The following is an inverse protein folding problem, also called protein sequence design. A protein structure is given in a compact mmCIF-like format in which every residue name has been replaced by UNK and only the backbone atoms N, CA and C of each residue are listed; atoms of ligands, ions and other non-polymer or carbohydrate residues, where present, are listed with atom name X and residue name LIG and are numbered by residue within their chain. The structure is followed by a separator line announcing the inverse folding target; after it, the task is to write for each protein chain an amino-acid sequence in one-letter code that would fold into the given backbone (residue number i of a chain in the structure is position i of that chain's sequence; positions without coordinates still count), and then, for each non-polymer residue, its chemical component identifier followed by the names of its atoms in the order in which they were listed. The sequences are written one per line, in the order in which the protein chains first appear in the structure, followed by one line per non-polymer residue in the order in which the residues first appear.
data_IF_231185974848
#
_entry.id   IF_231185974848
#
_cell.length_a   1.000
_cell.length_b   1.000
_cell.length_c   1.000
_cell.angle_alpha   90.00
_cell.angle_beta   90.00
_cell.angle_gamma   90.00
#
_symmetry.space_group_name_H-M   'P 1'
#
loop_
_entity.id
_entity.type
_entity.pdbx_description
1 polymer ?
#
# COMPACT_ATOMS: atom_id res chain seq x y z
N UNK A 1 1.87 -25.11 25.06
CA UNK A 1 1.38 -23.89 25.30
C UNK A 1 -0.31 -24.11 24.31
N UNK A 2 -1.39 -23.05 25.24
CA UNK A 2 -2.42 -22.77 24.32
C UNK A 2 -2.50 -21.77 23.30
N UNK A 3 -2.93 -22.17 22.12
CA UNK A 3 -2.88 -21.53 20.70
C UNK A 3 -3.16 -19.88 21.19
N UNK A 4 -4.22 -19.34 22.02
CA UNK A 4 -4.14 -18.26 22.89
C UNK A 4 -3.68 -17.59 23.29
N UNK A 5 -2.14 -17.54 23.69
CA UNK A 5 -0.94 -17.35 24.47
C UNK A 5 -0.20 -16.41 23.58
N UNK A 6 -0.21 -17.39 22.23
CA UNK A 6 0.94 -16.78 21.52
C UNK A 6 -0.36 -15.76 20.50
N UNK A 7 -1.40 -15.95 20.56
CA UNK A 7 -1.68 -14.42 19.75
C UNK A 7 -1.51 -12.80 20.01
N UNK A 8 -1.21 -12.39 21.14
CA UNK A 8 -0.50 -11.27 21.85
C UNK A 8 0.74 -11.28 21.54
N UNK A 9 1.49 -12.40 21.25
CA UNK A 9 3.34 -11.86 20.89
C UNK A 9 3.13 -11.81 19.66
N UNK A 10 2.51 -13.09 18.94
CA UNK A 10 2.49 -12.78 17.03
C UNK A 10 2.13 -11.05 16.97
N UNK A 11 0.78 -10.91 17.64
CA UNK A 11 0.20 -9.44 17.21
C UNK A 11 1.33 -8.27 17.69
N UNK A 12 2.12 -8.58 18.38
CA UNK A 12 2.89 -7.45 18.91
C UNK A 12 4.54 -7.63 17.94
N UNK A 13 4.69 -8.76 17.42
CA UNK A 13 5.80 -9.13 16.31
C UNK A 13 5.38 -8.90 15.14
N UNK A 14 4.39 -8.29 14.59
CA UNK A 14 4.05 -7.93 13.33
C UNK A 14 3.88 -6.74 13.52
N UNK A 15 3.02 -6.34 14.70
CA UNK A 15 3.39 -4.39 14.97
C UNK A 15 4.69 -3.66 14.77
N UNK A 16 6.06 -4.48 15.71
CA UNK A 16 7.12 -3.85 15.35
C UNK A 16 8.03 -4.33 14.10
N UNK A 17 7.16 -5.58 13.85
CA UNK A 17 7.63 -5.22 11.97
C UNK A 17 7.52 -4.64 11.43
N UNK A 18 5.98 -4.21 10.75
CA UNK A 18 5.44 -2.86 10.16
C UNK A 18 6.11 -1.89 10.29
N UNK A 19 6.45 -1.36 11.88
CA UNK A 19 6.95 -0.21 12.16
C UNK A 19 8.31 -0.05 11.77
N UNK A 20 9.39 -1.46 11.53
CA UNK A 20 10.62 -1.12 11.11
C UNK A 20 10.33 -1.15 10.06
N UNK A 21 9.54 -1.68 8.69
CA UNK A 21 9.53 -1.70 7.30
C UNK A 21 9.13 -0.47 7.09
N UNK A 22 8.09 0.28 7.61
CA UNK A 22 7.70 1.90 7.31
C UNK A 22 8.63 2.76 7.56
N UNK A 23 9.88 2.77 8.91
CA UNK A 23 10.70 2.98 9.15
C UNK A 23 12.15 3.19 7.95
N UNK A 24 12.27 1.88 7.59
CA UNK A 24 13.26 1.64 6.51
C UNK A 24 12.93 2.62 5.16
N UNK A 25 11.66 2.21 5.16
CA UNK A 25 10.50 2.83 3.71
C UNK A 25 11.16 4.03 3.74
N UNK A 26 10.67 4.93 5.17
CA UNK A 26 11.10 6.55 4.79
C UNK A 26 12.10 6.75 4.95
N UNK A 27 13.23 5.92 5.86
CA UNK A 27 14.63 6.22 5.40
C UNK A 27 14.94 6.34 4.14
N UNK A 28 14.79 4.89 2.90
CA UNK A 28 14.93 5.10 1.54
C UNK A 28 14.38 6.19 0.88
N UNK A 29 13.52 6.75 1.42
CA UNK A 29 12.93 7.73 0.81
C UNK A 29 13.29 8.79 0.70
N UNK A 30 13.76 9.34 2.16
CA UNK A 30 14.47 10.55 2.31
C UNK A 30 15.94 10.75 1.74
N UNK A 31 16.50 9.27 1.33
CA UNK A 31 17.70 9.16 1.06
C UNK A 31 17.67 9.57 -0.96
N UNK A 32 16.72 8.67 -1.21
CA UNK A 32 16.80 8.29 -2.92
C UNK A 32 16.51 9.81 -3.34
N UNK A 33 15.22 10.56 -2.58
CA UNK A 33 14.67 11.85 -2.81
C UNK A 33 15.76 12.90 -2.75
N UNK A 34 17.01 12.74 -1.87
CA UNK A 34 17.89 13.56 -1.75
C UNK A 34 18.93 13.29 -2.69
N UNK A 35 18.91 12.08 -3.47
CA UNK A 35 19.84 11.88 -4.46
C UNK A 35 19.36 12.18 -5.92
N UNK A 36 17.91 12.11 -5.98
CA UNK A 36 17.78 12.92 -7.50
C UNK A 36 17.42 14.32 -7.41
N UNK A 37 17.61 14.98 -6.26
CA UNK A 37 17.97 16.22 -5.91
C UNK A 37 18.97 16.98 -5.96
N UNK A 38 20.05 16.23 -6.07
CA UNK A 38 21.46 16.35 -6.11
C UNK A 38 21.86 16.69 -5.08
N UNK A 39 21.47 16.17 -4.11
CA UNK A 39 22.12 16.97 -2.45
C UNK A 39 21.99 15.61 -1.57
N UNK A 40 22.82 16.17 -0.21
CA UNK A 40 23.08 14.87 0.65
C UNK A 40 21.69 15.02 1.41
N UNK A 41 21.37 13.69 1.61
CA UNK A 41 20.30 13.16 2.35
C UNK A 41 20.49 13.33 3.72
N UNK A 42 19.86 13.31 4.75
CA UNK A 42 19.74 13.10 6.45
C UNK A 42 21.75 12.20 6.51
N UNK A 43 22.19 12.77 7.59
CA UNK A 43 23.33 12.26 7.22
C UNK A 43 23.53 12.32 9.09
N UNK A 44 23.60 13.24 9.92
CA UNK A 44 24.04 13.74 11.16
C UNK A 44 22.62 12.92 12.42
N UNK A 45 21.76 12.58 11.91
CA UNK A 45 20.97 11.89 12.67
C UNK A 45 21.79 10.53 13.01
N UNK A 46 21.51 9.80 14.53
CA UNK A 46 21.69 8.78 15.03
C UNK A 46 23.06 7.93 13.99
N UNK A 47 24.61 9.00 14.42
CA UNK A 47 25.56 8.60 14.21
C UNK A 47 26.14 7.64 12.61
N UNK A 48 25.20 6.74 12.28
CA UNK A 48 25.09 5.97 10.86
C UNK A 48 24.59 6.86 10.06
N UNK A 49 25.03 8.07 8.66
CA UNK A 49 24.63 8.23 7.81
C UNK A 49 23.12 8.66 7.63
N UNK A 50 22.63 8.90 9.24
CA UNK A 50 21.45 9.56 9.28
C UNK A 50 20.19 8.45 9.67
N UNK A 51 20.61 7.49 9.84
CA UNK A 51 19.61 6.49 10.72
C UNK A 51 18.94 6.49 11.54
N UNK A 52 19.29 7.14 12.40
CA UNK A 52 18.16 7.84 13.32
C UNK A 52 17.21 8.62 12.84
N UNK A 53 16.53 9.58 11.70
CA UNK A 53 16.24 10.60 11.28
C UNK A 53 14.70 10.03 11.37
N UNK A 54 14.28 8.41 10.89
CA UNK A 54 12.55 8.05 10.86
C UNK A 54 12.40 7.91 11.96
N UNK A 55 12.73 7.90 12.74
CA UNK A 55 12.57 7.91 14.59
C UNK A 55 12.59 8.93 15.18
N UNK A 56 13.51 10.23 14.60
CA UNK A 56 13.16 11.63 14.96
C UNK A 56 12.31 12.46 14.60
N UNK A 57 11.45 11.98 13.11
CA UNK A 57 10.32 12.43 12.58
C UNK A 57 9.24 11.89 13.50
N UNK A 58 9.22 10.79 14.15
CA UNK A 58 7.85 9.95 14.81
C UNK A 58 7.88 10.86 16.28
N UNK A 59 9.48 10.67 16.44
CA UNK A 59 9.28 11.59 18.26
C UNK A 59 8.90 12.87 17.78
N UNK A 60 8.98 13.88 17.38
CA UNK A 60 8.78 14.85 16.58
C UNK A 60 7.28 15.28 16.93
N UNK A 61 6.30 14.80 16.42
CA UNK A 61 4.73 15.06 16.39
C UNK A 61 4.49 14.80 17.78
N UNK A 62 5.10 14.20 18.55
CA UNK A 62 4.59 13.57 20.30
C UNK A 62 4.68 14.99 20.75
N UNK A 63 5.48 15.79 20.68
CA UNK A 63 6.02 16.94 21.59
C UNK A 63 4.91 17.95 20.96
N UNK A 64 4.46 18.00 20.05
CA UNK A 64 3.34 19.27 19.20
C UNK A 64 2.44 19.01 19.69
N UNK A 65 1.44 19.81 19.91
CA UNK A 65 -0.04 20.49 20.41
C UNK A 65 -0.85 19.98 19.20
N UNK A 66 -2.07 19.22 19.99
CA UNK A 66 -3.19 18.72 19.21
C UNK A 66 -4.28 19.34 19.39
N UNK A 67 -3.93 19.62 18.15
CA UNK A 67 -5.41 20.85 17.71
C UNK A 67 -6.65 20.60 17.23
N UNK A 68 -7.59 20.82 18.00
CA UNK A 68 -9.00 20.19 17.30
C UNK A 68 -9.49 21.73 16.97
N UNK A 69 -10.07 21.55 15.28
CA UNK A 69 -10.92 23.02 15.20
C UNK A 69 -11.69 23.50 15.88
N UNK A 70 -12.38 24.39 16.32
CA UNK A 70 -13.84 24.51 17.01
C UNK A 70 -15.25 24.37 16.17
N UNK A 71 -14.57 24.05 14.61
CA UNK A 71 -16.28 24.01 14.21
C UNK A 71 -16.08 22.47 13.94
N UNK A 72 -14.67 21.98 13.84
CA UNK A 72 -14.56 19.88 13.72
C UNK A 72 -15.62 19.44 14.33
N UNK A 73 -16.18 18.16 13.16
CA UNK A 73 -17.32 17.24 13.93
C UNK A 73 -15.96 16.47 14.79
N UNK A 74 -15.80 16.69 16.24
CA UNK A 74 -14.55 16.35 17.09
C UNK A 74 -14.77 14.76 17.09
N UNK A 75 -16.10 14.21 17.30
CA UNK A 75 -15.67 12.76 17.35
C UNK A 75 -15.55 12.12 16.09
N UNK A 76 -15.60 12.42 14.94
CA UNK A 76 -15.45 12.04 13.82
C UNK A 76 -13.61 12.07 13.25
N UNK A 77 -13.54 13.43 13.94
CA UNK A 77 -12.49 14.08 13.34
C UNK A 77 -11.09 13.55 14.16
N UNK A 78 -11.23 13.02 15.62
CA UNK A 78 -10.53 11.77 16.07
C UNK A 78 -10.77 10.66 15.88
N UNK A 79 -11.63 9.82 15.42
CA UNK A 79 -11.79 8.46 14.76
C UNK A 79 -11.34 8.34 13.83
N UNK A 80 -11.26 9.35 12.41
CA UNK A 80 -10.63 9.23 11.23
C UNK A 80 -8.96 8.68 11.01
N UNK A 81 -7.89 9.27 11.88
CA UNK A 81 -6.79 8.36 12.00
C UNK A 81 -6.53 7.28 12.12
N UNK A 82 -7.32 6.90 13.55
CA UNK A 82 -7.38 5.70 13.89
C UNK A 82 -7.96 4.42 12.51
N UNK A 83 -9.15 4.66 11.87
CA UNK A 83 -9.50 4.14 10.97
C UNK A 83 -8.66 4.20 9.91
N UNK A 84 -7.61 5.13 9.53
CA UNK A 84 -6.89 4.61 8.30
C UNK A 84 -5.80 3.99 8.92
N UNK A 85 -4.73 4.08 10.64
CA UNK A 85 -4.39 3.17 10.98
C UNK A 85 -4.20 1.60 11.24
N UNK A 86 -5.43 1.39 11.72
CA UNK A 86 -5.96 -0.23 12.37
C UNK A 86 -6.17 -0.94 11.08
N UNK A 87 -6.78 -0.97 9.93
CA UNK A 87 -6.85 -1.50 8.68
C UNK A 87 -4.98 -1.45 8.05
N UNK A 88 -4.46 -0.42 7.77
CA UNK A 88 -3.24 -0.57 7.43
C UNK A 88 -2.19 -1.79 8.48
N UNK A 89 -2.49 -1.82 9.59
CA UNK A 89 -1.88 -3.01 9.99
C UNK A 89 -2.73 -4.00 9.97
N UNK A 90 -3.73 -4.53 9.68
CA UNK A 90 -4.54 -5.85 10.02
C UNK A 90 -4.08 -6.63 8.42
N UNK A 91 -4.09 -6.00 7.18
CA UNK A 91 -3.58 -6.35 6.29
C UNK A 91 -2.13 -7.36 6.86
N UNK A 92 -1.24 -6.90 7.23
CA UNK A 92 -0.10 -7.97 7.33
C UNK A 92 0.47 -9.14 8.35
N UNK A 93 -1.37 -9.06 8.99
CA UNK A 93 -1.75 -10.33 9.98
C UNK A 93 -1.81 -11.43 9.14
N UNK A 94 -2.19 -11.33 7.41
CA UNK A 94 -2.42 -12.33 6.89
C UNK A 94 -1.11 -12.46 5.44
N UNK A 95 -0.27 -11.53 5.68
CA UNK A 95 0.32 -11.82 4.43
C UNK A 95 1.44 -12.34 4.93
N UNK A 96 2.17 -13.83 3.99
CA UNK A 96 3.06 -14.97 4.72
C UNK A 96 4.11 -14.07 4.23
N UNK A 97 5.20 -14.58 4.87
CA UNK A 97 6.65 -14.06 4.78
C UNK A 97 7.63 -15.09 4.18
N UNK A 98 7.51 -16.73 5.23
CA UNK A 98 7.89 -17.34 3.89
C UNK A 98 7.08 -18.73 4.52
N UNK A 99 7.40 -20.22 4.00
CA UNK A 99 6.95 -21.35 4.33
C UNK A 99 6.63 -21.06 6.09
N UNK A 100 5.41 -21.39 6.79
CA UNK A 100 4.91 -21.26 7.59
C UNK A 100 5.56 -20.16 8.50
N UNK A 101 5.45 -19.04 8.17
CA UNK A 101 5.36 -17.84 8.90
C UNK A 101 4.36 -16.49 8.02
N UNK A 102 3.32 -17.01 9.00
CA UNK A 102 2.32 -16.03 8.42
C UNK A 102 1.15 -16.14 10.18
N UNK A 103 0.78 -14.75 10.24
CA UNK A 103 -0.18 -14.59 11.51
C UNK A 103 -0.98 -15.31 11.46
N UNK A 104 -2.11 -15.14 10.39
CA UNK A 104 -3.35 -16.16 10.43
C UNK A 104 -3.21 -16.46 8.92
N UNK A 105 -3.31 -17.56 8.97
CA UNK A 105 -3.86 -18.49 7.49
C UNK A 105 -5.03 -18.87 7.03
N UNK A 106 -5.47 -18.35 5.99
CA UNK A 106 -6.72 -17.88 5.79
C UNK A 106 -7.04 -18.11 4.70
N UNK A 107 -8.05 -19.03 4.35
CA UNK A 107 -8.04 -19.27 2.48
C UNK A 107 -8.80 -18.37 1.98
N UNK A 108 -9.20 -17.55 2.19
CA UNK A 108 -9.98 -16.27 1.81
C UNK A 108 -8.75 -15.03 1.62
N UNK A 109 -7.75 -15.04 1.61
CA UNK A 109 -6.53 -14.24 2.18
C UNK A 109 -6.64 -13.26 1.66
N UNK A 110 -6.30 -13.48 0.23
CA UNK A 110 -6.58 -12.29 -0.51
C UNK A 110 -7.84 -11.41 -0.34
N UNK A 111 -8.91 -12.18 -0.46
CA UNK A 111 -10.21 -11.40 -0.32
C UNK A 111 -10.27 -10.60 0.62
N UNK A 112 -9.65 -11.02 1.84
CA UNK A 112 -9.24 -10.49 2.67
C UNK A 112 -8.70 -8.96 3.13
N UNK A 113 -7.45 -9.20 2.36
CA UNK A 113 -6.31 -7.80 2.38
C UNK A 113 -7.21 -7.12 1.59
N UNK A 114 -7.22 -6.88 0.46
CA UNK A 114 -8.91 -6.28 -0.72
C UNK A 114 -9.41 -5.48 0.29
N UNK A 115 -10.39 -6.32 1.04
CA UNK A 115 -11.23 -5.97 1.90
C UNK A 115 -11.16 -4.65 3.13
N UNK A 116 -9.84 -5.29 3.46
CA UNK A 116 -9.62 -4.53 4.71
C UNK A 116 -8.70 -3.11 3.88
N UNK A 117 -8.10 -3.20 3.12
CA UNK A 117 -7.80 -2.39 2.12
C UNK A 117 -8.77 -1.02 1.98
N UNK A 118 -9.65 -1.08 1.51
CA UNK A 118 -10.90 -0.65 1.37
C UNK A 118 -10.97 0.12 2.04
N UNK A 119 -10.64 0.13 3.36
CA UNK A 119 -11.42 1.05 4.52
C UNK A 119 -10.67 2.43 4.92
N UNK A 120 -9.45 2.29 4.58
CA UNK A 120 -8.59 3.53 4.11
C UNK A 120 -9.29 4.77 3.33
N UNK A 121 -9.95 4.26 2.04
CA UNK A 121 -10.57 4.61 1.69
C UNK A 121 -12.10 6.30 2.74
N UNK A 122 -12.61 5.07 3.45
CA UNK A 122 -13.40 5.84 4.42
C UNK A 122 -12.85 6.76 5.43
N UNK A 123 -11.78 6.17 6.05
CA UNK A 123 -10.97 7.33 6.97
C UNK A 123 -10.45 8.73 6.04
N UNK A 124 -10.34 9.18 5.10
CA UNK A 124 -10.02 9.71 4.44
C UNK A 124 -11.24 10.73 3.29
N UNK A 125 -12.26 10.14 3.80
CA UNK A 125 -13.58 11.15 3.39
C UNK A 125 -13.73 11.44 5.04
N UNK A 126 -13.48 10.47 6.02
CA UNK A 126 -13.84 11.27 7.53
C UNK A 126 -13.02 12.21 7.96
N UNK A 127 -11.74 11.98 7.33
CA UNK A 127 -10.59 13.57 7.44
C UNK A 127 -11.09 14.72 7.02
N UNK A 128 -11.78 14.54 5.84
CA UNK A 128 -11.69 15.63 4.94
C UNK A 128 -13.36 16.61 5.40
N UNK A 129 -14.43 15.85 5.31
CA UNK A 129 -15.28 16.12 6.11
C UNK A 129 -15.67 16.56 7.66
N UNK A 130 -14.89 16.48 8.45
CA UNK A 130 -14.93 16.42 10.17
C UNK A 130 -14.16 17.19 10.09
N UNK A 131 -13.26 18.21 9.23
CA UNK A 131 -12.28 19.10 9.47
C UNK A 131 -13.27 20.52 9.50
N UNK A 132 -13.91 20.56 8.79
CA UNK A 132 -14.86 21.86 8.57
C UNK A 132 -14.37 22.76 7.64
N UNK A 133 -13.42 22.52 7.03
CA UNK A 133 -12.82 23.13 5.87
C UNK A 133 -12.77 23.15 4.29
N UNK A 134 -13.11 24.17 3.60
CA UNK A 134 -13.50 24.13 2.45
C UNK A 134 -12.34 22.98 2.11
N UNK A 135 -10.56 23.35 1.78
CA UNK A 135 -9.86 22.60 1.53
C UNK A 135 -9.65 21.15 1.48
N UNK A 136 -10.22 20.42 2.75
CA UNK A 136 -10.28 19.59 3.36
C UNK A 136 -11.04 18.57 2.60
N UNK A 137 -12.10 19.39 2.65
CA UNK A 137 -13.42 18.38 2.04
C UNK A 137 -13.42 18.40 0.53
N UNK A 138 -12.79 19.45 -0.38
CA UNK A 138 -12.67 18.80 -1.79
C UNK A 138 -11.22 18.06 -1.61
N UNK A 139 -10.20 17.92 -0.82
CA UNK A 139 -9.41 16.88 -0.75
C UNK A 139 -9.67 15.77 -0.66
N UNK A 140 -10.84 15.34 0.24
CA UNK A 140 -11.26 14.34 0.57
C UNK A 140 -12.04 13.86 -0.75
N UNK A 141 -13.00 14.68 -1.25
CA UNK A 141 -13.84 14.36 -2.03
C UNK A 141 -12.68 13.44 -3.45
N UNK A 142 -12.08 14.67 -3.82
CA UNK A 142 -10.64 14.09 -4.68
C UNK A 142 -10.17 12.91 -4.63
N UNK A 143 -9.68 12.30 -3.35
CA UNK A 143 -9.45 11.07 -2.51
C UNK A 143 -10.24 10.01 -2.96
N UNK A 144 -11.04 10.15 -2.62
CA UNK A 144 -12.42 9.21 -2.95
C UNK A 144 -12.78 8.91 -3.99
N UNK A 145 -12.44 9.74 -5.28
CA UNK A 145 -12.54 9.62 -6.70
C UNK A 145 -11.76 8.94 -7.49
N UNK A 146 -10.45 9.10 -6.85
CA UNK A 146 -9.22 8.46 -7.12
C UNK A 146 -9.07 6.91 -6.76
N UNK A 147 -9.54 6.97 -5.19
CA UNK A 147 -9.36 5.39 -4.90
C UNK A 147 -10.73 4.08 -5.57
N UNK A 148 -11.77 4.50 -5.54
CA UNK A 148 -13.23 4.44 -6.05
C UNK A 148 -12.62 3.87 -7.85
N UNK A 149 -11.58 4.16 -8.52
CA UNK A 149 -11.43 4.48 -10.04
C UNK A 149 -10.65 3.65 -9.98
N UNK A 150 -9.21 3.14 -9.06
CA UNK A 150 -8.10 2.47 -9.05
C UNK A 150 -8.45 1.29 -7.98
N UNK A 151 -9.00 1.26 -7.46
CA UNK A 151 -9.26 0.46 -6.53
C UNK A 151 -9.86 -0.91 -7.71
N UNK A 152 -10.88 -1.03 -8.09
CA UNK A 152 -11.19 -1.86 -9.30
C UNK A 152 -9.69 -2.61 -10.31
N UNK A 153 -9.32 -1.90 -10.97
CA UNK A 153 -8.01 -2.00 -11.56
C UNK A 153 -6.86 -3.01 -10.51
N UNK A 154 -6.89 -3.01 -9.22
CA UNK A 154 -6.35 -3.79 -7.89
C UNK A 154 -6.92 -5.29 -8.07
N UNK A 155 -8.35 -4.90 -8.31
CA UNK A 155 -8.96 -6.02 -7.69
C UNK A 155 -8.75 -7.07 -9.08
N UNK A 156 -8.93 -6.15 -10.29
CA UNK A 156 -9.09 -7.16 -11.39
C UNK A 156 -7.73 -7.70 -11.78
N UNK A 157 -6.64 -7.26 -11.37
CA UNK A 157 -5.07 -7.80 -11.07
C UNK A 157 -5.08 -9.11 -10.36
N UNK A 158 -5.71 -8.67 -9.43
CA UNK A 158 -5.49 -9.88 -7.78
C UNK A 158 -6.04 -10.93 -8.75
N UNK A 159 -7.57 -10.62 -8.85
CA UNK A 159 -8.34 -11.88 -9.34
C UNK A 159 -7.91 -12.52 -10.77
N UNK A 160 -7.40 -11.71 -11.86
CA UNK A 160 -6.62 -12.90 -12.39
C UNK A 160 -5.73 -13.54 -12.13
N UNK A 161 -4.98 -13.16 -10.92
CA UNK A 161 -3.43 -14.00 -10.26
C UNK A 161 -4.45 -15.29 -9.64
N UNK A 162 -5.09 -14.97 -8.78
CA UNK A 162 -6.16 -15.58 -8.48
C UNK A 162 -7.28 -16.96 -8.92
N UNK A 163 -7.52 -16.21 -9.97
CA UNK A 163 -8.03 -17.57 -11.44
C UNK A 163 -7.19 -18.53 -11.40
N UNK A 164 -5.71 -18.03 -11.98
CA UNK A 164 -4.59 -18.59 -12.45
C UNK A 164 -4.41 -19.95 -11.38
N UNK A 165 -4.10 -19.62 -10.23
CA UNK A 165 -3.69 -20.55 -9.07
C UNK A 165 -4.68 -21.26 -9.05
N UNK A 166 -6.14 -20.84 -8.80
CA UNK A 166 -7.31 -21.93 -8.94
C UNK A 166 -7.83 -21.42 -7.41
N UNK A 167 -6.71 -20.72 -6.08
CA UNK A 167 -7.35 -20.01 -4.97
C UNK A 167 -7.29 -18.91 -4.69
N UNK A 168 -7.47 -18.16 -3.55
CA UNK A 168 -7.68 -16.91 -2.77
C UNK A 168 -6.45 -17.05 -1.38
N UNK A 169 -6.19 -18.06 -1.45
CA UNK A 169 -4.98 -18.55 -0.14
C UNK A 169 -3.85 -17.39 -0.70
N UNK A 170 -3.31 -16.86 0.15
CA UNK A 170 -1.51 -16.21 -0.26
C UNK A 170 -0.93 -17.31 -0.24
N UNK A 171 -1.10 -18.76 0.39
CA UNK A 171 0.07 -19.42 1.18
C UNK A 171 0.22 -20.32 -0.38
N UNK A 172 -0.99 -20.81 -1.12
CA UNK A 172 -1.17 -21.66 -1.94
C UNK A 172 -0.98 -20.78 -3.42
N UNK A 173 -1.08 -19.65 -3.70
CA UNK A 173 -0.73 -18.49 -4.19
C UNK A 173 0.49 -18.50 -4.75
N UNK A 174 1.18 -18.67 -3.61
CA UNK A 174 2.92 -18.47 -3.59
C UNK A 174 3.14 -19.58 -4.21
N UNK A 175 2.63 -20.76 -3.54
CA UNK A 175 3.26 -22.30 -3.86
C UNK A 175 2.60 -22.84 -5.20
N UNK A 176 1.89 -22.19 -5.88
CA UNK A 176 1.91 -22.54 -7.35
C UNK A 176 2.81 -21.95 -7.90
N UNK A 177 3.43 -21.28 -7.79
CA UNK A 177 4.29 -20.36 -8.24
C UNK A 177 5.73 -20.69 -8.03
N UNK A 178 5.79 -21.83 -7.77
CA UNK A 178 7.07 -22.70 -7.80
C UNK A 178 8.85 -21.87 -8.44
N UNK A 179 8.50 -21.52 -9.49
CA UNK A 179 9.30 -20.68 -10.55
C UNK A 179 8.81 -19.37 -10.48
N UNK A 180 9.08 -18.00 -10.15
CA UNK A 180 8.57 -16.86 -10.51
C UNK A 180 8.07 -17.03 -11.91
N UNK A 181 6.74 -16.38 -12.28
CA UNK A 181 6.18 -15.66 -13.51
C UNK A 181 5.53 -17.15 -13.85
N UNK A 182 5.89 -18.49 -13.14
CA UNK A 182 5.25 -20.02 -13.97
C UNK A 182 3.76 -20.36 -14.27
N UNK A 183 3.12 -19.37 -13.39
CA UNK A 183 1.62 -19.31 -13.52
C UNK A 183 1.37 -18.10 -14.80
N UNK A 184 1.82 -17.64 -14.45
CA UNK A 184 1.53 -16.21 -16.11
C UNK A 184 1.77 -17.10 -17.18
N UNK A 185 0.76 -16.93 -18.09
CA UNK A 185 0.90 -17.09 -19.65
C UNK A 185 1.17 -15.71 -20.09
N UNK A 186 1.81 -15.72 -20.48
CA UNK A 186 1.90 -14.02 -21.48
C UNK A 186 0.91 -14.38 -22.73
N UNK A 187 0.34 -12.96 -23.70
CA UNK A 187 0.67 -11.85 -22.72
C UNK A 187 -0.34 -11.35 -21.17
N UNK A 188 -1.33 -11.90 -20.43
CA UNK A 188 -1.85 -12.15 -19.75
C UNK A 188 -1.59 -11.46 -18.44
N UNK A 189 -0.93 -12.38 -17.89
CA UNK A 189 -0.17 -11.94 -16.80
C UNK A 189 0.78 -10.83 -16.44
N UNK A 190 1.72 -10.66 -17.62
CA UNK A 190 2.23 -9.46 -17.89
C UNK A 190 1.06 -8.10 -18.06
N UNK A 191 -0.10 -8.40 -18.16
CA UNK A 191 -1.17 -7.20 -18.14
C UNK A 191 -1.51 -7.01 -16.51
N UNK A 192 -1.97 -8.10 -16.21
CA UNK A 192 -2.72 -8.09 -14.57
C UNK A 192 -1.64 -7.14 -13.94
N UNK A 193 0.02 -7.72 -13.90
CA UNK A 193 1.28 -7.33 -13.13
C UNK A 193 0.97 -5.64 -13.30
N UNK A 194 1.02 -5.19 -15.15
CA UNK A 194 1.04 -3.74 -15.15
C UNK A 194 -0.07 -3.51 -14.59
N UNK A 195 -1.09 -3.73 -14.84
CA UNK A 195 -2.71 -3.01 -13.91
C UNK A 195 -2.20 -2.96 -12.75
N UNK A 196 -2.01 -4.14 -11.82
CA UNK A 196 -2.02 -3.39 -10.68
C UNK A 196 -0.73 -2.86 -10.37
N UNK A 197 0.15 -2.96 -11.07
CA UNK A 197 1.39 -1.77 -10.21
C UNK A 197 0.79 -0.91 -10.74
N UNK A 198 0.47 0.11 -12.06
CA UNK A 198 -0.58 1.11 -11.76
C UNK A 198 -1.35 1.83 -10.90
N UNK A 199 -2.14 0.56 -10.47
CA UNK A 199 -3.43 1.23 -10.39
C UNK A 199 -2.67 1.06 -8.32
N UNK A 200 -1.89 0.52 -7.92
CA UNK A 200 -1.29 0.64 -6.68
C UNK A 200 -0.47 1.87 -6.24
N UNK A 201 -0.07 2.28 -7.43
CA UNK A 201 0.56 3.47 -6.99
C UNK A 201 -0.66 4.58 -7.06
N UNK A 202 -1.73 4.41 -7.82
CA UNK A 202 -2.94 5.66 -7.57
C UNK A 202 -3.92 5.30 -6.05
N UNK A 203 -3.31 3.93 -5.71
CA UNK A 203 -4.16 3.85 -4.42
C UNK A 203 -3.66 4.43 -3.17
N UNK A 204 -1.37 4.35 -3.39
CA UNK A 204 -0.91 4.90 -2.05
C UNK A 204 -1.01 6.74 -2.53
N UNK A 205 -1.67 7.37 -3.87
CA UNK A 205 -2.11 8.65 -3.77
C UNK A 205 -0.62 9.48 -3.99
N UNK A 206 0.62 8.50 -4.20
CA UNK A 206 2.05 9.03 -4.49
C UNK A 206 2.08 9.70 -6.28
N UNK A 207 2.92 10.31 -6.42
CA UNK A 207 3.42 11.02 -8.06
C UNK A 207 3.34 9.65 -9.27
N UNK A 208 2.36 9.75 -9.81
CA UNK A 208 2.01 10.59 -10.43
C UNK A 208 0.16 10.92 -10.16
N UNK A 209 0.01 10.16 -9.33
CA UNK A 209 -1.55 10.05 -8.85
C UNK A 209 -1.59 10.74 -7.68
N UNK A 210 -0.78 11.90 -7.72
CA UNK A 210 -0.78 12.40 -5.55
C UNK A 210 -2.01 14.16 -6.60
N UNK A 211 -3.59 13.61 -6.39
CA UNK A 211 -4.18 14.57 -6.56
C UNK A 211 -5.20 14.80 -5.22
N UNK A 212 -5.07 14.32 -4.07
CA UNK A 212 -5.94 14.80 -2.61
C UNK A 212 -4.96 15.54 -2.18
N UNK A 213 -3.76 15.41 -2.34
CA UNK A 213 -2.56 16.25 -1.49
C UNK A 213 -1.69 16.86 -1.90
N UNK A 214 -2.86 17.69 -3.17
CA UNK A 214 -1.81 18.72 -4.07
C UNK A 214 -1.36 19.56 -3.13
N UNK A 215 -0.49 19.84 -2.74
CA UNK A 215 0.41 21.38 -2.31
C UNK A 215 0.01 22.51 -2.98
N UNK A 216 0.00 22.67 -4.26
CA UNK A 216 0.12 23.78 -5.23
C UNK A 216 -1.40 24.23 -5.18
N UNK A 217 -2.12 23.24 -5.18
CA UNK A 217 -3.92 23.66 -5.39
C UNK A 217 -4.40 23.75 -4.16
N UNK A 218 -4.67 22.63 -3.18
CA UNK A 218 -5.23 22.60 -2.02
C UNK A 218 -4.65 22.46 -0.64
N UNK A 219 -3.69 22.72 -0.57
CA UNK A 219 -2.28 22.80 0.78
C UNK A 219 -1.98 21.13 0.78
N UNK A 220 -2.57 20.43 2.26
CA UNK A 220 -2.58 19.05 2.19
C UNK A 220 -3.41 18.39 1.90
N UNK A 221 -4.98 19.02 1.49
CA UNK A 221 -5.80 18.08 0.74
C UNK A 221 -6.29 18.06 2.76
N UNK A 222 -7.10 16.31 2.72
CA UNK A 222 -7.82 15.94 3.74
C UNK A 222 -6.83 16.50 4.94
N UNK A 223 -5.58 16.55 4.96
CA UNK A 223 -4.71 16.39 5.93
C UNK A 223 -4.33 17.71 6.72
N UNK A 224 -4.90 18.89 6.06
CA UNK A 224 -4.31 19.91 6.39
C UNK A 224 -4.68 20.70 8.08
N UNK A 225 -5.48 20.46 8.61
CA UNK A 225 -6.49 20.39 9.90
C UNK A 225 -5.73 19.78 10.94
N UNK A 226 -5.51 18.15 10.10
CA UNK A 226 -4.47 17.41 11.07
C UNK A 226 -3.26 17.81 11.98
N UNK A 227 -2.75 17.68 13.24
CA UNK A 227 -1.61 18.04 13.75
C UNK A 227 -1.30 17.23 14.65
N UNK A 228 0.05 17.13 15.75
CA UNK A 228 0.54 16.36 16.36
C UNK A 228 0.66 14.68 15.63
N UNK A 229 -0.10 13.96 16.70
CA UNK A 229 0.33 12.44 16.74
C UNK A 229 -0.68 12.17 15.48
N UNK A 230 -2.15 12.59 15.27
CA UNK A 230 -3.15 12.13 14.27
C UNK A 230 -2.77 12.15 13.13
N UNK A 231 -1.70 13.12 12.91
CA UNK A 231 -1.13 13.53 11.69
C UNK A 231 -0.50 12.44 11.05
N UNK A 232 0.94 11.71 12.19
CA UNK A 232 1.57 11.00 12.28
C UNK A 232 0.59 10.02 11.80
N UNK A 233 -0.50 9.20 12.55
CA UNK A 233 -0.98 8.21 12.35
C UNK A 233 -1.48 8.18 10.70
N UNK A 234 -1.80 9.17 10.24
CA UNK A 234 -2.02 8.97 8.44
C UNK A 234 -1.08 8.14 8.10
N UNK A 235 0.11 9.86 8.02
CA UNK A 235 1.22 9.33 7.41
C UNK A 235 2.30 7.75 7.73
N UNK A 236 1.76 7.13 8.85
CA UNK A 236 2.16 5.62 9.14
C UNK A 236 1.66 5.13 7.99
N UNK A 237 0.07 5.08 8.33
CA UNK A 237 -0.78 4.43 7.22
C UNK A 237 -0.51 4.39 5.76
N UNK A 238 -0.09 5.55 5.37
CA UNK A 238 0.11 5.77 3.92
C UNK A 238 1.58 5.16 3.86
N UNK A 239 2.80 4.82 4.76
CA UNK A 239 3.52 4.24 4.25
C UNK A 239 3.95 2.80 4.95
N UNK A 240 2.67 2.39 5.80
CA UNK A 240 2.19 0.82 5.71
C UNK A 240 1.46 0.41 4.59
N UNK A 241 0.60 1.19 3.78
CA UNK A 241 0.21 0.77 2.86
C UNK A 241 0.64 0.14 1.71
N UNK A 242 1.83 1.05 1.79
CA UNK A 242 3.33 0.89 0.11
C UNK A 242 3.79 -0.27 0.62
N UNK A 243 4.18 -0.77 1.95
CA UNK A 243 4.70 -2.17 2.16
C UNK A 243 3.84 -2.77 1.83
N UNK A 244 2.32 -2.69 2.83
CA UNK A 244 1.54 -3.91 2.24
C UNK A 244 1.39 -4.02 0.44
N UNK A 245 1.22 -3.15 -0.03
CA UNK A 245 1.41 -3.42 -1.73
C UNK A 245 2.35 -4.21 -2.20
N UNK A 246 3.64 -3.48 -1.52
CA UNK A 246 4.81 -3.94 -2.53
C UNK A 246 4.83 -5.73 -2.11
N UNK A 247 4.56 -5.91 -0.99
CA UNK A 247 4.37 -7.26 -0.06
C UNK A 247 3.20 -7.71 -1.40
N UNK A 248 1.86 -7.26 -1.26
CA UNK A 248 0.95 -8.53 -2.33
C UNK A 248 1.70 -8.64 -3.58
N UNK A 249 2.24 -7.10 -4.31
CA UNK A 249 2.42 -7.44 -5.53
C UNK A 249 3.32 -8.42 -6.00
N UNK A 250 4.65 -9.07 -4.26
CA UNK A 250 6.05 -9.60 -4.26
C UNK A 250 5.30 -11.37 -4.43
N UNK A 251 3.73 -10.96 -3.50
CA UNK A 251 3.12 -12.42 -2.90
C UNK A 251 2.73 -13.13 -4.52
N UNK A 252 1.65 -12.32 -5.35
CA UNK A 252 0.58 -12.47 -6.23
C UNK A 252 1.62 -12.45 -8.02
N UNK A 253 2.72 -11.69 -7.87
CA UNK A 253 3.05 -11.50 -9.17
C UNK A 253 4.78 -12.08 -9.33
N UNK A 254 5.84 -12.01 -8.11
CA UNK A 254 7.37 -12.03 -7.92
C UNK A 254 7.16 -13.38 -7.72
N UNK A 255 6.21 -14.48 -7.48
CA UNK A 255 6.54 -15.68 -6.57
C UNK A 255 6.98 -15.54 -5.09
N UNK A 256 6.65 -14.47 -3.99
CA UNK A 256 7.14 -14.58 -2.87
C UNK A 256 8.35 -14.84 -2.46
N UNK A 257 8.55 -15.59 -1.55
CA UNK A 257 9.55 -16.30 -1.19
C UNK A 257 10.35 -16.94 -2.24
N UNK A 258 10.18 -17.68 -3.14
CA UNK A 258 10.58 -18.75 -4.24
C UNK A 258 11.87 -18.02 -4.60
N UNK A 259 12.73 -19.01 -4.67
CA UNK A 259 14.63 -17.56 -5.33
C UNK A 259 14.95 -19.37 -4.99
N UNK A 260 16.71 -18.86 -5.96
CA UNK A 260 17.31 -20.54 -6.03
C UNK A 260 18.66 -20.29 -5.19
N UNK A 261 18.94 -19.31 -3.95
CA UNK A 261 20.15 -19.64 -3.46
C UNK A 261 19.66 -19.04 -2.14
N UNK A 262 18.98 -17.95 -1.72
CA UNK A 262 19.36 -16.98 -0.98
C UNK A 262 17.58 -17.68 0.34
N UNK A 263 17.75 -18.07 2.17
CA UNK A 263 17.06 -18.28 2.88
C UNK A 263 15.22 -17.73 2.17
N UNK A 264 14.31 -18.31 2.32
CA UNK A 264 13.16 -17.77 1.97
C UNK A 264 12.86 -16.69 2.00
N UNK A 265 13.08 -16.39 3.32
CA UNK A 265 12.91 -14.57 4.25
C UNK A 265 13.54 -13.86 3.28
N UNK A 266 14.22 -14.44 3.17
CA UNK A 266 15.46 -13.02 2.71
C UNK A 266 15.04 -12.52 1.14
N UNK A 267 15.07 -13.70 0.30
CA UNK A 267 14.36 -13.78 -1.01
C UNK A 267 12.81 -12.53 -0.78
N UNK A 268 11.91 -12.99 -0.17
CA UNK A 268 11.27 -11.93 0.54
C UNK A 268 11.18 -10.91 0.37
N UNK A 269 11.72 -10.14 1.29
CA UNK A 269 12.55 -8.88 1.93
C UNK A 269 13.23 -8.35 0.67
N UNK A 270 14.10 -8.40 0.03
CA UNK A 270 14.77 -8.09 -1.37
C UNK A 270 13.68 -7.73 -2.11
N UNK A 271 12.50 -9.02 -2.49
CA UNK A 271 11.65 -8.20 -3.41
C UNK A 271 10.41 -7.09 -2.87
N UNK A 272 10.29 -6.88 -1.59
CA UNK A 272 9.54 -6.70 -1.05
C UNK A 272 10.18 -4.97 -1.20
N UNK A 273 11.46 -4.83 -0.71
CA UNK A 273 12.48 -3.99 -0.76
C UNK A 273 12.50 -2.94 -2.07
N UNK A 274 13.15 -4.02 -3.29
CA UNK A 274 12.89 -3.97 -5.04
C UNK A 274 11.63 -2.87 -5.05
N UNK A 275 10.39 -3.33 -4.66
CA UNK A 275 9.04 -2.74 -5.36
C UNK A 275 9.01 -1.32 -4.64
N UNK A 276 9.20 -1.54 -3.33
CA UNK A 276 9.56 0.02 -2.31
C UNK A 276 10.16 0.78 -3.00
N UNK A 277 11.47 0.34 -3.55
CA UNK A 277 12.36 1.28 -3.78
C UNK A 277 11.82 1.75 -5.52
N UNK A 278 11.15 1.12 -6.33
CA UNK A 278 10.40 1.41 -7.23
C UNK A 278 9.07 2.37 -6.80
N UNK A 279 8.83 1.85 -6.05
CA UNK A 279 7.65 3.29 -6.10
C UNK A 279 7.94 4.23 -5.71
N UNK A 280 9.31 4.50 -4.67
CA UNK A 280 9.40 5.77 -4.13
C UNK A 280 10.65 6.57 -5.22
N UNK A 281 11.20 5.56 -6.54
CA UNK A 281 11.59 6.52 -7.39
C UNK A 281 10.84 6.79 -8.80
N UNK A 282 9.58 5.95 -8.80
CA UNK A 282 8.58 6.90 -9.68
C UNK A 282 8.17 7.71 -9.25
N UNK A 283 7.58 8.11 -7.86
CA UNK A 283 7.06 9.24 -7.10
C UNK A 283 8.41 11.18 -7.28
N UNK A 284 9.23 10.49 -7.91
CA UNK A 284 10.41 11.93 -7.84
C UNK A 284 10.44 11.80 -9.05
N UNK A 285 10.27 10.89 -10.38
CA UNK A 285 11.28 11.25 -11.61
C UNK A 285 10.05 11.05 -12.55
N UNK A 286 8.02 10.92 -11.64
CA UNK A 286 7.33 10.91 -13.10
C UNK A 286 6.29 12.30 -12.65
N UNK A 287 6.01 13.68 -14.08
CA UNK A 287 5.74 14.63 -13.54
C UNK A 287 3.89 14.03 -13.04
N UNK A 288 3.16 15.18 -12.28
CA UNK A 288 1.35 14.48 -11.91
C UNK A 288 0.80 14.81 -13.31
N UNK A 289 -0.27 13.94 -12.79
CA UNK A 289 -0.95 13.91 -14.01
C UNK A 289 -2.68 14.85 -13.32
N UNK A 290 -3.44 15.43 -14.39
CA UNK A 290 -4.47 16.36 -14.16
C UNK A 290 -5.17 15.15 -13.93
N UNK A 291 -6.69 15.24 -13.05
CA UNK A 291 -7.79 14.99 -12.14
C UNK A 291 -8.55 14.09 -13.54
N UNK A 292 -8.68 14.74 -14.89
CA UNK A 292 -9.70 14.41 -16.21
C UNK A 292 -8.65 13.24 -16.49
N UNK A 293 -7.77 13.75 -16.50
CA UNK A 293 -6.80 12.59 -17.35
C UNK A 293 -6.27 10.82 -16.51
N UNK A 294 -6.50 11.23 -15.21
CA UNK A 294 -6.48 10.18 -14.33
C UNK A 294 -7.96 9.46 -14.15
N UNK A 295 -8.67 10.20 -14.10
CA UNK A 295 -9.92 9.01 -14.29
C UNK A 295 -10.16 8.94 -15.53
N UNK A 296 -10.21 9.32 -16.78
CA UNK A 296 -10.41 8.70 -18.42
C UNK A 296 -9.16 7.72 -18.17
N UNK A 297 -8.06 7.51 -18.02
CA UNK A 297 -7.53 6.45 -17.46
C UNK A 297 -8.38 5.61 -16.90
N UNK A 298 -8.22 4.98 -16.07
CA UNK A 298 -8.85 4.36 -15.11
C UNK A 298 -10.25 3.77 -15.86
N UNK A 299 -10.95 4.26 -15.97
CA UNK A 299 -12.70 4.27 -16.93
C UNK A 299 -12.31 3.31 -18.19
N UNK A 300 -11.42 4.12 -18.93
CA UNK A 300 -11.72 3.79 -20.27
C UNK A 300 -10.41 3.34 -20.70
N UNK A 301 -9.50 2.87 -19.69
CA UNK A 301 -8.08 2.11 -20.23
C UNK A 301 -8.05 0.76 -19.16
N UNK A 302 -8.19 0.93 -17.85
CA UNK A 302 -7.58 -0.06 -16.79
C UNK A 302 -8.65 -1.08 -16.84
N UNK A 303 -9.94 -0.27 -16.37
CA UNK A 303 -10.65 -1.54 -16.15
C UNK A 303 -11.35 -1.95 -17.58
N UNK A 304 -11.14 -1.37 -18.55
CA UNK A 304 -11.98 -2.32 -19.88
C UNK A 304 -10.90 -3.58 -19.91
N UNK A 305 -9.72 -2.91 -20.32
CA UNK A 305 -8.19 -3.65 -20.37
C UNK A 305 -8.67 -5.09 -18.90
N UNK A 306 -8.67 -4.89 -18.03
CA UNK A 306 -8.80 -5.69 -16.85
C UNK A 306 -10.05 -6.64 -16.50
N UNK A 307 -11.06 -6.29 -17.51
CA UNK A 307 -12.59 -7.21 -17.89
C UNK A 307 -11.81 -8.17 -18.84
N UNK A 308 -11.45 -7.34 -20.23
CA UNK A 308 -10.97 -8.50 -21.36
C UNK A 308 -10.11 -9.25 -20.50
N UNK A 309 -8.63 -8.78 -19.80
CA UNK A 309 -7.87 -9.42 -19.43
C UNK A 309 -8.63 -10.81 -18.20
N UNK A 310 -9.21 -10.51 -17.34
CA UNK A 310 -10.09 -11.88 -17.01
C UNK A 310 -10.77 -13.04 -17.62
N UNK A 311 -11.48 -12.22 -18.60
CA UNK A 311 -12.34 -13.53 -19.39
C UNK A 311 -11.29 -14.27 -20.39
N UNK A 312 -9.93 -13.39 -20.82
CA UNK A 312 -9.25 -14.02 -21.68
C UNK A 312 -8.69 -14.93 -20.84
N UNK A 313 -8.47 -14.73 -19.62
CA UNK A 313 -8.23 -15.89 -18.39
C UNK A 313 -8.55 -17.00 -18.17
N UNK A 314 -9.99 -16.85 -17.73
CA UNK A 314 -11.16 -17.65 -17.86
C UNK A 314 -11.25 -18.60 -19.01
N UNK A 315 -11.40 -18.06 -20.11
CA UNK A 315 -11.12 -18.77 -21.60
C UNK A 315 -9.60 -19.54 -21.44
N UNK A 316 -8.38 -19.71 -21.03
CA UNK A 316 -7.70 -20.17 -21.54
C UNK A 316 -7.27 -21.17 -20.49
N UNK A 317 -8.20 -20.78 -19.20
CA UNK A 317 -7.78 -22.10 -18.08
C UNK A 317 -9.23 -22.86 -18.75
N UNK A 318 -10.14 -22.88 -18.82
CA UNK A 318 -11.23 -23.97 -19.63
C UNK A 318 -10.52 -24.93 -20.61
N UNK A 319 -9.78 -23.83 -21.51
CA UNK A 319 -9.01 -24.38 -23.03
C UNK A 319 -8.19 -25.44 -22.43
N UNK A 320 -7.41 -25.25 -20.81
CA UNK A 320 -6.14 -26.51 -20.62
C UNK A 320 -6.74 -27.29 -20.26
N UNK A 321 -7.76 -27.00 -18.96
CA UNK A 321 -8.74 -27.81 -18.12
C UNK A 321 -9.71 -29.16 -19.04
N UNK A 322 -9.66 -29.02 -20.29
CA UNK A 322 -10.31 -30.22 -21.06
C UNK A 322 -8.89 -30.84 -21.99
#
# INVERSE_FOLDING_TARGET
MTHWALIPIQSVVILVAVLLSTGVLLYGLLKIHSRVMNRMGPMYAGRFHGVGQPIAEFLKPIQKEDIVPTLADAPVFKLAPLIALVPAFLVFAVIPIAPGIVGANIDLGLFYVLAISALSAIAIVMAGYASSSKFTLVGGLRAVGQIIAYELPVVLGAVAVAMLAGTLSLTKIVEAQRIPFAIWPFPMGAIAFGMFVVASFAEVMWNPFDMPAAESEIVTGPYTEYSGMRFIFFYMSEFAHVVALSAIGTLLFLGGWNGPILPPILWFLIKVVAFGVFFIWVRFTMPRLREDQLQRFAWKLLIPLGLVNVILIALYKVLLTK
#
